data_IF_825539889992
#
_entry.id   IF_825539889992
#
_cell.length_a   1.000
_cell.length_b   1.000
_cell.length_c   1.000
_cell.angle_alpha   90.00
_cell.angle_beta   90.00
_cell.angle_gamma   90.00
#
_symmetry.space_group_name_H-M   'P 1'
#
loop_
_entity.id
_entity.type
_entity.pdbx_description
1 polymer ?
#
# COMPACT_ATOMS: atom_id res chain seq x y z
N UNK A 1 -3.21 -6.23 -17.58
CA UNK A 1 -4.37 -6.97 -15.76
C UNK A 1 -3.23 -6.18 -14.59
N UNK A 2 -1.71 -6.63 -15.00
CA UNK A 2 -0.87 -6.75 -13.86
C UNK A 2 -0.92 -5.08 -13.74
N UNK A 3 -0.53 -4.30 -14.38
CA UNK A 3 -0.06 -3.26 -14.80
C UNK A 3 -1.43 -1.96 -13.84
N UNK A 4 -2.34 -2.09 -13.89
CA UNK A 4 -3.54 -2.25 -13.06
C UNK A 4 -3.67 -2.37 -11.55
N UNK A 5 -2.90 -3.39 -11.45
CA UNK A 5 -3.25 -3.73 -9.62
C UNK A 5 -1.68 -3.27 -9.82
N UNK A 6 -0.78 -2.75 -10.08
CA UNK A 6 0.65 -1.67 -9.61
C UNK A 6 -0.03 -0.50 -9.56
N UNK A 7 -0.78 -0.08 -10.67
CA UNK A 7 -1.00 1.81 -10.53
C UNK A 7 -2.34 1.72 -9.73
N UNK A 8 -3.06 0.73 -9.24
CA UNK A 8 -4.35 1.05 -8.63
C UNK A 8 -3.85 1.90 -7.41
N UNK A 9 -3.40 1.11 -6.36
CA UNK A 9 -3.23 1.81 -4.95
C UNK A 9 -2.29 3.31 -5.43
N UNK A 10 -1.07 3.31 -6.31
CA UNK A 10 -0.38 4.71 -6.42
C UNK A 10 -1.81 6.15 -7.43
N UNK A 11 -2.30 5.34 -7.95
CA UNK A 11 -3.38 6.53 -8.91
C UNK A 11 -4.09 6.85 -7.48
N UNK A 12 -5.05 6.18 -6.68
CA UNK A 12 -5.78 6.09 -5.56
C UNK A 12 -5.23 7.08 -4.55
N UNK A 13 -3.98 6.99 -4.07
CA UNK A 13 -3.34 8.09 -3.15
C UNK A 13 -2.50 8.99 -3.49
N UNK A 14 -2.69 9.35 -5.48
CA UNK A 14 -2.26 10.33 -5.66
C UNK A 14 -3.54 10.77 -5.87
N UNK A 15 -5.01 10.26 -6.05
CA UNK A 15 -5.84 11.36 -5.79
C UNK A 15 -6.86 11.76 -4.04
N UNK A 16 -6.10 10.93 -3.44
CA UNK A 16 -6.25 11.23 -2.37
C UNK A 16 -5.36 12.48 -1.61
N UNK A 17 -4.37 12.79 -2.07
CA UNK A 17 -3.31 13.95 -1.70
C UNK A 17 -3.38 14.71 -2.19
N UNK A 18 -3.75 14.68 -3.75
CA UNK A 18 -4.40 15.93 -4.35
C UNK A 18 -5.93 16.14 -4.18
N UNK A 19 -6.38 15.92 -2.94
CA UNK A 19 -7.90 16.65 -3.01
C UNK A 19 -8.36 16.42 -4.08
N UNK A 20 -8.42 15.54 -5.24
CA UNK A 20 -9.03 15.94 -6.44
C UNK A 20 -8.88 14.43 -7.40
N UNK A 21 -10.02 14.41 -7.79
CA UNK A 21 -10.73 12.72 -8.46
C UNK A 21 -9.66 12.57 -9.96
N UNK A 22 -9.75 14.01 -10.29
CA UNK A 22 -9.21 14.30 -11.63
C UNK A 22 -7.58 14.39 -11.81
N UNK A 23 -7.22 14.39 -10.81
CA UNK A 23 -5.58 14.39 -10.88
C UNK A 23 -4.76 13.19 -10.22
N UNK A 24 -4.50 11.98 -11.32
CA UNK A 24 -4.23 10.97 -10.75
C UNK A 24 -2.86 10.74 -10.41
N UNK A 25 -2.12 12.05 -10.42
CA UNK A 25 -0.60 11.40 -10.29
C UNK A 25 -0.13 13.28 -9.37
N UNK A 26 0.51 12.20 -7.90
CA UNK A 26 1.41 13.45 -6.98
C UNK A 26 2.50 13.58 -6.92
N UNK A 27 3.21 14.35 -6.91
CA UNK A 27 4.70 14.03 -6.68
C UNK A 27 5.25 13.97 -5.61
N UNK A 28 4.35 13.82 -4.48
CA UNK A 28 4.78 13.37 -3.00
C UNK A 28 4.43 11.79 -3.35
N UNK A 29 3.22 11.35 -3.44
CA UNK A 29 3.11 9.87 -3.80
C UNK A 29 4.56 9.11 -4.53
N UNK A 30 4.89 10.29 -5.74
CA UNK A 30 5.64 9.88 -6.82
C UNK A 30 7.11 9.19 -5.69
N UNK A 31 7.67 10.21 -4.67
CA UNK A 31 8.91 10.53 -4.15
C UNK A 31 8.84 9.67 -3.05
N UNK A 32 7.25 9.27 -2.50
CA UNK A 32 7.33 7.94 -1.28
C UNK A 32 7.34 6.79 -2.16
N UNK A 33 7.44 6.47 -3.02
CA UNK A 33 7.70 5.14 -3.49
C UNK A 33 9.09 5.26 -3.30
N UNK A 34 10.27 6.14 -3.46
CA UNK A 34 11.55 5.86 -3.39
C UNK A 34 12.18 6.02 -1.90
N UNK A 35 11.47 6.54 -1.47
CA UNK A 35 11.67 6.64 0.04
C UNK A 35 11.27 5.75 1.46
N UNK A 36 9.70 5.12 0.88
CA UNK A 36 8.91 4.12 1.80
C UNK A 36 9.48 2.75 0.86
N UNK A 37 10.08 2.35 0.32
CA UNK A 37 10.29 1.07 -0.45
C UNK A 37 9.77 -0.26 0.58
N UNK A 38 10.07 -0.05 2.06
CA UNK A 38 9.75 -1.22 2.39
C UNK A 38 8.58 -1.38 2.63
N UNK A 39 7.42 0.24 3.19
CA UNK A 39 6.10 -0.09 3.16
C UNK A 39 4.78 -0.53 1.74
N UNK A 40 5.80 0.11 0.98
CA UNK A 40 5.05 -0.22 -0.71
C UNK A 40 5.73 -1.99 -1.17
N UNK A 41 7.07 -2.17 -0.94
CA UNK A 41 7.37 -3.70 -0.98
C UNK A 41 6.20 -4.44 0.04
N UNK A 42 6.01 -4.59 1.07
CA UNK A 42 5.45 -4.92 2.01
C UNK A 42 3.95 -5.10 1.71
N UNK A 43 3.30 -3.94 1.52
CA UNK A 43 1.96 -4.02 0.85
C UNK A 43 1.63 -5.13 -0.52
N UNK A 44 3.02 -4.60 -1.27
CA UNK A 44 2.59 -5.91 -2.77
C UNK A 44 2.57 -7.02 -2.38
N UNK A 45 3.75 -7.23 -1.42
CA UNK A 45 3.59 -8.86 -1.16
C UNK A 45 2.65 -9.30 -0.74
N UNK A 46 2.01 -8.37 0.80
CA UNK A 46 0.83 -8.92 1.25
C UNK A 46 -0.24 -9.02 0.29
N UNK A 47 0.06 -8.15 -0.76
CA UNK A 47 -1.74 -8.20 -1.43
C UNK A 47 -1.86 -9.11 -2.34
N UNK A 48 -0.27 -9.66 -2.97
CA UNK A 48 -0.05 -11.14 -3.78
C UNK A 48 -0.33 -11.91 -3.00
N UNK A 49 -0.38 -12.59 -1.34
CA UNK A 49 -0.59 -13.69 -0.59
C UNK A 49 -2.02 -13.42 -0.50
N UNK A 50 -3.09 -11.97 -0.26
CA UNK A 50 -4.04 -12.57 -0.36
C UNK A 50 -4.79 -12.72 -1.20
N UNK A 51 -4.50 -12.20 -2.63
CA UNK A 51 -4.51 -12.68 -3.94
C UNK A 51 -4.39 -14.97 -3.69
N UNK A 52 -3.33 -15.01 -3.33
CA UNK A 52 -3.17 -16.88 -3.67
C UNK A 52 -4.10 -16.87 -2.18
N UNK A 53 -4.40 -16.64 -1.30
CA UNK A 53 -5.46 -17.29 -0.11
C UNK A 53 -6.74 -17.40 -0.74
N UNK A 54 -7.40 -16.38 -1.57
CA UNK A 54 -8.74 -15.79 -2.02
C UNK A 54 -9.09 -17.02 -3.06
N UNK A 55 -7.82 -17.23 -3.88
CA UNK A 55 -7.78 -17.56 -5.34
C UNK A 55 -8.07 -19.43 -4.94
N UNK A 56 -6.54 -20.22 -3.78
CA UNK A 56 -7.11 -21.20 -2.92
C UNK A 56 -8.16 -21.53 -2.35
N UNK A 57 -8.85 -21.05 -1.78
CA UNK A 57 -10.13 -20.71 -0.93
C UNK A 57 -11.31 -20.80 -2.29
N UNK A 58 -11.50 -20.18 -3.49
CA UNK A 58 -12.18 -20.13 -4.71
C UNK A 58 -11.96 -21.40 -4.87
N UNK A 59 -11.33 -22.19 -5.29
CA UNK A 59 -10.68 -22.99 -5.68
C UNK A 59 -11.30 -24.71 -5.47
N UNK A 60 -11.42 -24.28 -3.42
CA UNK A 60 -11.73 -25.33 -2.99
C UNK A 60 -13.34 -25.26 -2.86
N UNK A 61 -13.83 -23.95 -2.83
CA UNK A 61 -15.34 -24.06 -2.77
C UNK A 61 -15.94 -24.63 -4.06
N UNK A 62 -14.65 -24.81 -5.31
CA UNK A 62 -15.29 -24.95 -6.50
C UNK A 62 -15.96 -26.72 -6.49
N UNK A 63 -15.00 -27.20 -5.61
CA UNK A 63 -15.74 -28.71 -5.31
C UNK A 63 -16.71 -29.10 -4.62
N UNK A 64 -17.68 -28.18 -3.95
CA UNK A 64 -18.48 -27.78 -2.87
C UNK A 64 -20.01 -27.91 -4.03
N UNK A 65 -21.51 -27.67 -3.19
CA UNK A 65 -22.10 -27.83 -3.81
C UNK A 65 -22.89 -26.28 -3.91
N UNK A 66 -23.33 -25.88 -5.43
CA UNK A 66 -22.97 -24.68 -5.68
C UNK A 66 -23.63 -23.58 -5.01
N UNK A 67 -25.10 -23.99 -4.20
CA UNK A 67 -25.61 -23.10 -3.67
C UNK A 67 -24.78 -22.61 -1.90
N UNK A 68 -24.15 -23.11 -1.53
CA UNK A 68 -23.13 -23.48 -0.36
C UNK A 68 -21.59 -22.49 -0.96
N UNK A 69 -20.93 -22.71 -1.49
CA UNK A 69 -20.23 -22.51 -2.14
C UNK A 69 -20.26 -21.27 -2.54
N UNK A 70 -21.25 -20.86 -3.71
CA UNK A 70 -21.51 -19.49 -3.34
C UNK A 70 -21.47 -18.38 -2.52
N UNK A 71 -22.28 -18.82 -1.44
CA UNK A 71 -22.66 -17.63 0.17
C UNK A 71 -21.35 -17.86 0.31
N UNK A 72 -20.45 -18.11 0.72
CA UNK A 72 -19.22 -18.65 1.25
C UNK A 72 -18.43 -17.57 0.60
N UNK A 73 -17.97 -17.77 -0.94
CA UNK A 73 -17.32 -17.25 -1.70
C UNK A 73 -17.60 -15.83 -1.79
N UNK A 74 -19.13 -15.29 -1.89
CA UNK A 74 -19.75 -13.80 -2.18
C UNK A 74 -18.95 -13.13 -0.97
N UNK A 75 -19.38 -13.43 0.50
CA UNK A 75 -18.51 -13.32 1.70
C UNK A 75 -17.07 -13.35 2.00
N UNK A 76 -16.68 -13.95 1.44
CA UNK A 76 -14.64 -13.96 1.38
C UNK A 76 -14.55 -12.87 0.39
N UNK A 77 -14.87 -13.05 -0.44
CA UNK A 77 -14.56 -11.66 -1.47
C UNK A 77 -14.64 -10.32 -0.97
N UNK A 78 -16.15 -10.00 -0.07
CA UNK A 78 -16.07 -8.84 0.29
C UNK A 78 -14.99 -8.72 1.25
N UNK A 79 -14.93 -9.70 2.16
CA UNK A 79 -13.81 -9.54 3.33
C UNK A 79 -12.50 -9.54 2.88
N UNK A 80 -12.06 -9.97 1.82
CA UNK A 80 -10.98 -9.51 1.19
C UNK A 80 -10.58 -8.15 0.54
N UNK A 81 -11.70 -7.86 -0.14
CA UNK A 81 -11.99 -5.92 -0.80
C UNK A 81 -12.07 -5.11 0.23
N UNK A 82 -13.03 -5.66 1.17
CA UNK A 82 -12.39 -4.60 2.50
C UNK A 82 -11.10 -4.66 3.41
N UNK A 83 -10.64 -5.69 3.70
CA UNK A 83 -8.51 -5.70 3.99
C UNK A 83 -7.52 -5.21 3.21
N UNK A 84 -8.22 -5.36 1.87
CA UNK A 84 -7.12 -4.77 0.50
C UNK A 84 -7.47 -3.00 1.17
N UNK A 85 -8.62 -2.72 1.14
CA UNK A 85 -8.72 -0.99 1.19
C UNK A 85 -7.78 -0.75 2.33
N UNK A 86 -8.21 -1.18 3.78
CA UNK A 86 -7.29 -0.84 5.18
C UNK A 86 -6.05 -1.08 4.36
N UNK A 87 -5.42 -2.22 4.42
CA UNK A 87 -3.58 -2.40 3.59
C UNK A 87 -3.46 -1.11 3.04
N UNK A 88 -4.34 -0.63 1.76
CA UNK A 88 -4.03 0.73 1.06
C UNK A 88 -3.74 2.38 2.69
N UNK A 89 -4.89 2.10 3.31
CA UNK A 89 -5.06 2.76 4.67
C UNK A 89 -3.66 2.86 5.26
N UNK A 90 -3.17 1.63 5.25
CA UNK A 90 -1.99 1.67 6.55
C UNK A 90 -1.05 2.14 5.37
N UNK A 91 -0.45 1.89 4.43
CA UNK A 91 0.71 2.37 3.83
C UNK A 91 0.59 3.78 3.61
N UNK A 92 -0.75 4.79 3.41
CA UNK A 92 -0.89 5.81 3.24
C UNK A 92 -0.08 6.63 4.45
N UNK A 93 -0.82 5.66 5.86
CA UNK A 93 -0.02 6.52 7.17
C UNK A 93 1.45 6.12 7.07
N UNK A 94 1.75 5.13 6.41
CA UNK A 94 3.34 5.00 6.63
C UNK A 94 4.00 5.93 5.58
N UNK A 95 3.34 6.13 4.59
CA UNK A 95 3.84 7.24 3.77
C UNK A 95 3.92 8.83 4.53
N UNK A 96 2.44 9.64 4.55
CA UNK A 96 2.42 10.46 5.37
C UNK A 96 3.56 11.01 6.49
N UNK A 97 3.64 9.84 7.45
CA UNK A 97 4.84 9.80 8.60
C UNK A 97 6.33 9.99 8.18
N UNK A 98 6.56 9.49 6.75
CA UNK A 98 7.85 9.75 5.94
C UNK A 98 7.73 10.92 5.63
N UNK A 99 6.88 11.59 4.85
CA UNK A 99 6.78 12.87 4.62
C UNK A 99 7.24 14.36 5.46
N UNK A 100 6.66 13.94 6.65
CA UNK A 100 6.36 14.67 8.00
C UNK A 100 7.61 14.76 8.88
N UNK A 101 8.09 13.49 8.54
CA UNK A 101 9.36 13.12 9.50
C UNK A 101 10.82 14.84 9.09
N UNK A 102 10.77 15.44 10.23
CA UNK A 102 11.79 16.36 10.04
C UNK A 102 13.13 16.27 9.55
N UNK A 103 13.72 17.01 8.68
CA UNK A 103 14.92 16.82 7.88
C UNK A 103 16.05 16.49 9.15
N UNK A 104 16.58 15.42 9.14
CA UNK A 104 17.73 14.60 9.53
C UNK A 104 18.74 16.18 9.86
N UNK A 105 18.80 16.33 11.17
CA UNK A 105 19.35 17.87 11.44
C UNK A 105 20.93 16.94 11.97
N UNK A 106 21.81 17.44 10.94
CA UNK A 106 22.96 17.13 10.46
C UNK A 106 23.50 18.06 11.34
N UNK A 107 24.27 17.19 12.50
CA UNK A 107 25.38 18.16 13.11
C UNK A 107 26.66 18.31 12.80
N UNK A 108 26.76 18.26 11.37
CA UNK A 108 28.31 19.17 11.07
C UNK A 108 28.75 20.12 11.31
N UNK A 109 28.07 21.29 12.57
CA UNK A 109 28.61 22.19 12.91
C UNK A 109 29.08 21.76 14.17
N UNK A 110 29.15 20.58 14.36
CA UNK A 110 29.27 20.58 15.75
C UNK A 110 30.43 19.83 15.81
N UNK A 111 30.81 19.03 15.05
CA UNK A 111 32.12 18.09 14.85
C UNK A 111 33.18 19.43 14.30
N UNK A 112 32.74 20.52 13.28
CA UNK A 112 34.00 21.49 12.87
C UNK A 112 34.55 22.25 14.08
N UNK A 113 33.26 22.19 15.19
CA UNK A 113 34.13 23.35 16.41
C UNK A 113 35.65 22.33 17.14
N UNK A 114 34.95 20.75 17.20
CA UNK A 114 35.95 19.83 17.59
C UNK A 114 37.38 19.47 17.32
N UNK A 115 37.91 19.97 15.68
CA UNK A 115 38.74 19.74 15.07
C UNK A 115 40.08 21.63 14.88
N UNK A 116 39.19 22.20 15.58
CA UNK A 116 39.45 23.60 15.75
C UNK A 116 40.18 24.01 17.37
N UNK A 117 40.60 22.75 17.88
CA UNK A 117 41.37 22.99 19.22
C UNK A 117 42.63 22.62 19.25
#
# INVERSE_FOLDING_TARGET
>A
MFSVYTLFPFVLLSMMDMGSPFVPFSAEVACSVTKCQESWGGFYFSSGLLFVCLFLLLASLSTMTPPVGAVIAIVAVIGIAFTYFAMIGRLAYSIGQAVNDPPMKNDIDRSRKTDAI
#
